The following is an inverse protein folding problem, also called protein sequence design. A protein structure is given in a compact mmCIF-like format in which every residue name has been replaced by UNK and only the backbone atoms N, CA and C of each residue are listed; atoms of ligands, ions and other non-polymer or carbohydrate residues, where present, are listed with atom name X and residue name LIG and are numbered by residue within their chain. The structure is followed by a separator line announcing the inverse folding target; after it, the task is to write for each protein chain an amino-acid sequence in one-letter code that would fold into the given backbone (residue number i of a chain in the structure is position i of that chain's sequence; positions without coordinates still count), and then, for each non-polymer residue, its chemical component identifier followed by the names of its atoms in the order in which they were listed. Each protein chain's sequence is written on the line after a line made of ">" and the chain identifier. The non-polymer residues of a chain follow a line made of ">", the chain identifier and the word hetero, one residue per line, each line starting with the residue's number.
data_IF_645923278387
#
_entry.id   IF_645923278387
#
_cell.length_a   1.000
_cell.length_b   1.000
_cell.length_c   1.000
_cell.angle_alpha   90.00
_cell.angle_beta   90.00
_cell.angle_gamma   90.00
#
_symmetry.space_group_name_H-M   'P 1'
#
loop_
_entity.id
_entity.type
_entity.pdbx_description
1 polymer ?
#
# COMPACT_ATOMS: atom_id res chain seq x y z
N UNK A 1 -22.97 0.72 15.88
CA UNK A 1 -22.53 -0.10 16.61
C UNK A 1 -21.19 -0.70 17.05
N UNK A 2 -20.04 0.40 17.03
CA UNK A 2 -19.05 0.47 17.23
C UNK A 2 -17.85 -0.39 16.54
N UNK A 3 -18.24 -1.24 15.50
CA UNK A 3 -17.64 -2.02 14.52
C UNK A 3 -16.99 -1.73 13.74
N UNK A 4 -16.69 -0.16 13.25
CA UNK A 4 -15.93 0.18 11.99
C UNK A 4 -14.55 -0.15 11.95
N UNK A 5 -13.88 -0.14 13.09
CA UNK A 5 -12.63 -0.45 12.86
C UNK A 5 -12.07 -1.99 12.34
N UNK A 6 -13.03 -2.61 12.32
CA UNK A 6 -12.99 -4.21 12.42
C UNK A 6 -13.74 -4.82 11.15
N UNK A 7 -13.82 -3.17 10.54
CA UNK A 7 -14.81 -3.63 8.90
C UNK A 7 -13.66 -3.11 8.27
N UNK A 8 -13.15 -3.93 6.95
CA UNK A 8 -12.17 -3.18 5.95
C UNK A 8 -13.34 -3.27 4.56
N UNK A 9 -13.13 -2.22 3.78
CA UNK A 9 -13.84 -2.40 2.41
C UNK A 9 -12.41 -2.26 1.49
N UNK A 10 -12.81 -3.49 0.41
CA UNK A 10 -11.36 -3.57 -0.45
C UNK A 10 -12.22 -3.12 -1.51
N UNK A 11 -10.99 -2.96 -2.39
CA UNK A 11 -11.00 -1.69 -3.89
C UNK A 11 -11.30 -0.78 -4.33
N UNK A 12 -12.78 -0.46 -3.57
CA UNK A 12 -13.95 0.39 -3.54
C UNK A 12 -13.78 1.05 -4.93
N UNK A 13 -13.21 0.36 -5.97
CA UNK A 13 -13.08 1.17 -7.33
C UNK A 13 -13.83 2.21 -8.12
N UNK A 14 -15.50 2.31 -7.80
CA UNK A 14 -16.66 2.57 -8.14
C UNK A 14 -16.40 4.06 -7.23
N UNK A 15 -15.56 4.39 -6.25
CA UNK A 15 -15.54 5.78 -5.93
C UNK A 15 -14.75 6.54 -6.66
N UNK A 16 -13.77 6.00 -7.52
CA UNK A 16 -12.79 6.77 -8.21
C UNK A 16 -13.64 7.24 -9.43
N UNK A 17 -14.81 7.03 -9.59
CA UNK A 17 -15.77 7.19 -11.16
C UNK A 17 -17.13 8.08 -10.06
N UNK A 18 -17.07 8.18 -8.96
CA UNK A 18 -18.31 9.06 -8.31
C UNK A 18 -17.71 11.12 -8.78
N UNK A 19 -19.24 11.76 -8.45
CA UNK A 19 -18.58 12.91 -8.89
C UNK A 19 -18.01 13.81 -7.14
N UNK A 20 -17.24 14.94 -7.02
CA UNK A 20 -16.27 15.22 -5.99
C UNK A 20 -17.63 15.47 -4.69
N UNK A 21 -19.15 16.12 -4.72
CA UNK A 21 -20.35 16.48 -4.61
C UNK A 21 -20.32 15.27 -3.47
N UNK A 22 -20.13 14.33 -4.67
CA UNK A 22 -21.11 12.69 -3.84
C UNK A 22 -20.24 12.18 -3.06
N UNK A 23 -18.95 12.34 -3.03
CA UNK A 23 -17.31 12.07 -2.19
C UNK A 23 -17.76 12.69 -1.31
N UNK A 24 -17.87 14.09 -0.97
CA UNK A 24 -17.83 15.33 0.15
C UNK A 24 -18.61 14.61 0.94
N UNK A 25 -19.93 14.38 0.79
CA UNK A 25 -21.10 13.71 1.88
C UNK A 25 -20.42 12.78 2.37
N UNK A 26 -20.33 11.83 1.32
CA UNK A 26 -19.84 10.08 1.63
C UNK A 26 -18.65 10.29 2.54
N UNK A 27 -17.90 11.05 2.55
CA UNK A 27 -16.09 10.96 3.65
C UNK A 27 -17.03 11.14 5.05
N UNK A 28 -17.69 11.87 4.88
CA UNK A 28 -17.86 12.56 6.44
C UNK A 28 -18.78 11.05 6.82
N UNK A 29 -19.53 10.57 6.13
CA UNK A 29 -20.62 9.07 6.56
C UNK A 29 -18.83 8.27 6.89
N UNK A 30 -18.22 8.23 5.81
CA UNK A 30 -17.34 6.70 5.94
C UNK A 30 -16.20 7.15 7.23
N UNK A 31 -16.06 8.54 7.13
CA UNK A 31 -14.63 8.84 8.47
C UNK A 31 -15.82 8.53 9.85
N UNK A 32 -16.96 8.50 9.60
CA UNK A 32 -17.81 8.65 11.36
C UNK A 32 -18.02 6.92 11.28
N UNK A 33 -18.10 6.02 10.16
CA UNK A 33 -18.29 4.71 10.50
C UNK A 33 -16.70 4.05 10.95
N UNK A 34 -15.46 4.47 10.98
CA UNK A 34 -14.24 4.46 11.01
C UNK A 34 -13.87 3.05 10.62
N UNK A 35 -14.48 2.71 9.58
CA UNK A 35 -14.12 1.16 8.15
C UNK A 35 -12.79 1.95 8.22
N UNK A 36 -11.84 1.04 7.45
CA UNK A 36 -10.91 0.70 6.68
C UNK A 36 -10.96 0.45 5.41
N UNK A 37 -10.01 1.05 4.25
CA UNK A 37 -9.71 0.70 3.19
C UNK A 37 -9.23 -0.05 2.79
N UNK A 38 -9.00 -0.81 1.85
CA UNK A 38 -7.72 -1.40 1.25
C UNK A 38 -8.03 -0.98 -0.62
N UNK A 39 -6.54 -0.72 -0.51
CA UNK A 39 -6.42 -0.29 -2.55
C UNK A 39 -5.49 -1.44 -2.87
N UNK A 40 -5.92 -1.81 -4.17
CA UNK A 40 -5.01 -2.72 -4.96
C UNK A 40 -4.94 -2.57 -6.39
N UNK A 41 -3.63 -1.41 -6.16
CA UNK A 41 -3.86 -0.58 -7.54
C UNK A 41 -3.22 -1.42 -8.65
N UNK A 42 -2.44 -2.22 -8.54
CA UNK A 42 -1.90 -2.84 -9.44
C UNK A 42 -2.81 -3.70 -10.39
N UNK A 43 -3.42 -4.16 -9.77
CA UNK A 43 -4.88 -4.96 -10.27
C UNK A 43 -6.19 -4.14 -10.62
N UNK A 44 -6.38 -3.35 -9.65
CA UNK A 44 -7.83 -2.75 -10.44
C UNK A 44 -7.48 -1.83 -11.40
N UNK A 45 -6.09 -0.82 -11.87
CA UNK A 45 -6.05 -0.29 -13.37
C UNK A 45 -5.90 -1.69 -14.21
N UNK A 46 -5.58 -2.86 -13.94
CA UNK A 46 -5.41 -3.45 -15.13
C UNK A 46 -7.18 -4.21 -15.33
N UNK A 47 -7.80 -4.08 -14.34
CA UNK A 47 -9.23 -4.84 -14.77
C UNK A 47 -10.15 -4.28 -14.93
N UNK A 48 -10.57 -3.15 -14.66
CA UNK A 48 -11.39 -1.82 -14.30
C UNK A 48 -11.08 -1.30 -15.41
N UNK A 49 -12.40 -0.40 -15.65
CA UNK A 49 -12.40 0.28 -17.45
C UNK A 49 -12.15 0.20 -18.46
N UNK A 50 -10.87 -1.74 -18.69
CA UNK A 50 -10.27 -1.66 -19.70
C UNK A 50 -11.41 -1.90 -20.84
N UNK A 51 -12.64 -2.10 -21.03
CA UNK A 51 -13.52 -1.51 -22.29
C UNK A 51 -14.22 -0.56 -22.18
N UNK A 52 -13.66 1.01 -21.71
CA UNK A 52 -14.30 2.02 -21.73
C UNK A 52 -13.73 2.56 -23.40
N UNK A 53 -14.20 3.11 -23.45
CA UNK A 53 -13.08 4.34 -24.34
C UNK A 53 -12.55 4.88 -23.71
N UNK A 54 -12.05 6.04 -25.27
CA UNK A 54 -10.75 7.20 -24.25
C UNK A 54 -11.47 8.53 -23.74
N UNK A 55 -11.46 8.90 -22.54
CA UNK A 55 -10.10 8.47 -22.04
C UNK A 55 -11.08 7.59 -20.61
N UNK A 56 -9.59 6.67 -20.31
CA UNK A 56 -10.02 5.76 -19.57
C UNK A 56 -10.28 6.21 -18.16
N UNK A 57 -11.17 5.16 -17.13
CA UNK A 57 -11.03 5.56 -15.82
C UNK A 57 -9.69 4.82 -15.46
N UNK A 58 -9.29 5.57 -14.60
CA UNK A 58 -8.26 4.84 -13.54
C UNK A 58 -8.55 3.29 -12.53
N UNK A 59 -10.00 3.42 -12.30
CA UNK A 59 -10.16 1.82 -11.99
C UNK A 59 -9.92 1.94 -10.59
N UNK A 60 -9.59 2.95 -9.92
CA UNK A 60 -9.02 2.79 -8.39
C UNK A 60 -9.73 3.79 -7.75
N UNK A 61 -9.74 3.57 -6.01
CA UNK A 61 -10.53 4.55 -5.17
C UNK A 61 -9.61 5.66 -4.81
N UNK A 62 -10.29 6.58 -4.04
CA UNK A 62 -9.44 7.62 -4.07
C UNK A 62 -8.49 7.60 -2.81
N UNK A 63 -7.42 7.12 -2.89
CA UNK A 63 -6.92 6.62 -1.86
C UNK A 63 -6.48 8.43 -1.46
N UNK A 64 -5.73 9.03 -2.11
CA UNK A 64 -5.27 10.20 -2.00
C UNK A 64 -6.31 11.33 -0.80
N UNK A 65 -7.57 11.06 -1.57
CA UNK A 65 -8.68 11.92 -0.78
C UNK A 65 -8.93 11.30 0.75
N UNK A 66 -8.97 10.13 0.57
CA UNK A 66 -9.23 8.98 1.91
C UNK A 66 -8.28 9.15 3.11
N UNK A 67 -6.62 9.30 2.83
CA UNK A 67 -6.00 9.38 3.27
C UNK A 67 -5.78 10.50 4.07
N UNK A 68 -5.93 11.73 3.42
CA UNK A 68 -6.33 13.13 3.64
C UNK A 68 -7.05 13.48 4.62
N UNK A 69 -8.20 12.72 4.39
CA UNK A 69 -9.42 12.99 5.04
C UNK A 69 -9.16 12.51 6.93
N UNK A 70 -8.28 11.55 6.49
CA UNK A 70 -7.87 10.98 8.17
C UNK A 70 -8.43 9.68 7.91
N UNK A 71 -9.11 8.51 7.07
CA UNK A 71 -9.38 7.68 7.21
C UNK A 71 -8.17 6.54 6.55
N UNK A 72 -8.50 5.44 7.59
CA UNK A 72 -7.22 4.24 7.77
C UNK A 72 -7.32 3.79 5.87
N UNK A 73 -6.18 4.05 4.85
CA UNK A 73 -6.39 3.38 3.80
C UNK A 73 -5.24 2.82 4.15
N UNK A 74 -4.90 1.42 2.99
CA UNK A 74 -3.52 0.86 2.81
C UNK A 74 -3.68 0.54 1.49
N UNK A 75 -2.67 -0.27 0.89
CA UNK A 75 -2.22 -0.80 -0.11
C UNK A 75 -2.01 -2.25 0.08
N UNK A 76 -2.81 -2.87 -1.01
CA UNK A 76 -2.73 -4.43 -1.38
C UNK A 76 -2.00 -4.77 -2.37
N UNK A 77 -1.46 -5.78 -2.34
CA UNK A 77 -1.26 -6.75 -3.76
C UNK A 77 -2.59 -7.45 -5.29
N UNK A 78 -3.42 -8.25 -3.38
CA UNK A 78 -4.33 -8.93 -3.82
C UNK A 78 -3.93 -10.32 -5.04
N UNK A 79 -4.05 -10.20 -6.07
CA UNK A 79 -3.42 -11.36 -7.30
C UNK A 79 -1.89 -11.63 -6.84
N UNK A 80 -1.41 -12.93 -6.71
CA UNK A 80 -0.05 -13.03 -7.25
C UNK A 80 0.10 -14.36 -7.86
N UNK A 81 0.90 -13.90 -9.60
CA UNK A 81 0.53 -15.22 -10.67
C UNK A 81 -0.64 -16.18 -10.74
N UNK A 82 -1.69 -15.12 -10.82
CA UNK A 82 -3.20 -15.88 -11.15
C UNK A 82 -3.59 -15.25 -12.57
N UNK A 83 -4.85 -15.88 -13.09
CA UNK A 83 -5.47 -15.04 -14.37
C UNK A 83 -6.10 -13.72 -14.60
N UNK A 84 -6.09 -13.44 -13.11
CA UNK A 84 -6.26 -11.89 -12.86
C UNK A 84 -5.65 -11.09 -12.86
N UNK A 85 -4.43 -11.23 -12.26
CA UNK A 85 -3.29 -10.50 -12.13
C UNK A 85 -1.83 -11.27 -12.45
N UNK A 86 -1.55 -11.85 -13.29
CA UNK A 86 -0.24 -12.58 -13.80
C UNK A 86 0.98 -12.27 -13.39
N UNK A 87 1.43 -11.15 -13.44
CA UNK A 87 2.52 -10.29 -13.15
C UNK A 87 2.63 -9.76 -11.58
N UNK A 88 1.85 -10.44 -10.86
CA UNK A 88 1.71 -10.43 -9.05
C UNK A 88 2.85 -11.13 -8.80
N UNK A 89 3.58 -10.60 -7.69
CA UNK A 89 4.47 -11.28 -7.15
C UNK A 89 4.95 -11.00 -5.66
N UNK A 90 4.21 -10.67 -4.91
CA UNK A 90 3.83 -10.13 -3.88
C UNK A 90 5.32 -9.49 -3.16
N UNK A 91 5.52 -8.51 -4.22
CA UNK A 91 6.58 -7.56 -3.68
C UNK A 91 6.00 -6.30 -3.48
N UNK A 92 5.78 -5.41 -1.95
CA UNK A 92 4.77 -4.84 -2.03
C UNK A 92 5.51 -3.34 -2.22
N UNK A 93 6.42 -3.15 -2.20
CA UNK A 93 7.25 -1.83 -2.49
C UNK A 93 6.40 -1.39 -4.31
N UNK A 94 6.82 -2.83 -5.15
CA UNK A 94 6.56 -2.84 -6.37
C UNK A 94 4.80 -2.17 -6.12
N UNK A 95 4.44 -2.41 -5.76
CA UNK A 95 2.45 -2.40 -5.28
C UNK A 95 2.67 -0.47 -4.91
N UNK A 96 3.43 0.03 -3.88
CA UNK A 96 3.18 1.22 -3.42
C UNK A 96 3.93 2.23 -4.37
N UNK A 97 5.11 1.43 -5.15
CA UNK A 97 5.52 2.67 -6.49
C UNK A 97 4.31 2.76 -7.33
N UNK A 98 3.59 1.87 -7.96
CA UNK A 98 2.58 2.07 -8.82
C UNK A 98 1.08 2.82 -8.24
N UNK A 99 1.10 2.72 -6.78
CA UNK A 99 0.27 3.15 -6.31
C UNK A 99 0.36 4.38 -5.93
N UNK A 100 1.60 4.94 -5.48
CA UNK A 100 1.79 6.82 -5.50
C UNK A 100 1.35 7.51 -7.24
N UNK A 101 2.16 6.48 -7.82
CA UNK A 101 1.82 6.78 -9.33
C UNK A 101 0.06 7.16 -9.72
N UNK A 102 -0.47 5.88 -9.40
CA UNK A 102 -1.90 6.05 -9.91
C UNK A 102 -2.59 6.91 -9.07
N UNK A 103 -2.38 7.11 -7.97
CA UNK A 103 -3.54 7.95 -7.05
C UNK A 103 -2.86 9.36 -6.78
N UNK A 104 -1.51 10.00 -7.79
CA UNK A 104 -0.97 11.29 -7.64
C UNK A 104 -1.11 11.10 -5.86
N UNK A 105 -0.11 10.68 -5.50
CA UNK A 105 0.56 10.89 -3.94
C UNK A 105 2.04 10.49 -4.18
N UNK A 106 3.12 11.71 -4.93
CA UNK A 106 4.37 11.97 -5.13
C UNK A 106 4.39 13.61 -4.88
N UNK A 107 3.92 13.50 -4.07
CA UNK A 107 4.43 15.25 -2.99
C UNK A 107 5.02 14.95 -2.60
N UNK A 108 6.16 15.73 -1.58
CA UNK A 108 7.13 15.69 -0.61
C UNK A 108 6.72 14.64 0.67
N UNK A 109 5.86 15.60 1.14
CA UNK A 109 5.16 14.95 2.85
C UNK A 109 4.36 13.36 2.28
N UNK A 110 3.76 13.37 1.12
CA UNK A 110 3.23 11.95 0.62
C UNK A 110 4.44 11.20 0.66
N UNK A 111 5.71 11.36 0.05
CA UNK A 111 7.21 10.39 -0.01
C UNK A 111 7.91 10.23 1.27
N UNK A 112 7.77 11.37 1.98
CA UNK A 112 8.33 10.94 3.33
C UNK A 112 7.70 9.87 4.26
N UNK A 113 6.65 9.82 3.50
CA UNK A 113 5.94 8.56 4.96
C UNK A 113 5.22 7.39 3.87
N UNK A 114 5.54 7.09 2.68
CA UNK A 114 4.82 6.56 2.18
C UNK A 114 4.61 4.82 2.27
N UNK A 115 5.63 4.61 3.17
CA UNK A 115 5.40 3.16 3.50
C UNK A 115 4.89 3.05 4.60
N UNK A 116 3.96 4.02 4.73
CA UNK A 116 2.82 3.56 6.31
C UNK A 116 1.82 3.25 5.38
N UNK A 117 1.61 3.58 4.47
CA UNK A 117 0.62 2.66 3.29
C UNK A 117 0.54 1.22 3.00
N UNK A 118 1.68 0.79 3.40
CA UNK A 118 2.04 -0.85 3.60
C UNK A 118 2.14 -1.32 4.90
N UNK A 119 2.26 -0.35 5.85
CA UNK A 119 3.23 -1.06 6.98
C UNK A 119 1.77 -0.50 8.31
N UNK A 120 1.73 0.89 8.62
CA UNK A 120 1.20 0.82 9.63
C UNK A 120 -0.40 0.96 9.84
N UNK A 121 -0.81 1.64 8.57
CA UNK A 121 -2.28 1.59 7.89
C UNK A 121 -2.76 0.15 7.49
N UNK A 122 -1.47 -0.77 6.94
CA UNK A 122 -2.10 -2.22 7.14
C UNK A 122 -2.43 -2.95 8.84
N UNK A 123 -1.17 -2.69 9.17
CA UNK A 123 -1.34 -3.30 10.52
C UNK A 123 -3.04 -2.86 11.23
N UNK A 124 -3.40 -1.70 11.41
CA UNK A 124 -4.26 -0.98 11.41
C UNK A 124 -5.94 -1.59 11.03
N UNK A 125 -5.89 -2.05 9.85
CA UNK A 125 -6.61 -2.69 9.34
C UNK A 125 -6.86 -3.89 9.55
N UNK A 126 -5.57 -4.77 10.01
CA UNK A 126 -5.64 -6.29 10.47
C UNK A 126 -5.84 -6.08 11.70
N UNK A 127 -5.89 -4.70 12.89
CA UNK A 127 -5.83 -5.25 13.65
C UNK A 127 -5.51 -5.67 14.65
N UNK A 128 -3.85 -5.30 14.31
CA UNK A 128 -2.64 -6.07 14.75
C UNK A 128 -2.34 -5.48 16.32
N UNK A 129 -2.79 -4.12 16.58
CA UNK A 129 -2.61 -3.62 17.99
C UNK A 129 -1.40 -3.28 18.59
N UNK A 130 -0.77 -3.49 19.59
CA UNK A 130 0.51 -4.00 20.30
C UNK A 130 1.12 -4.41 19.65
N UNK A 131 0.88 -5.43 19.23
CA UNK A 131 1.77 -6.28 18.01
C UNK A 131 2.97 -6.00 17.19
N UNK A 132 2.21 -5.05 16.92
CA UNK A 132 3.09 -4.37 15.97
C UNK A 132 3.72 -2.87 16.02
N UNK A 133 4.54 -2.97 15.40
CA UNK A 133 5.70 -1.90 15.62
C UNK A 133 6.67 -1.84 16.43
N UNK A 134 7.95 -0.91 15.95
CA UNK A 134 9.31 -0.77 16.81
C UNK A 134 8.56 -0.48 17.99
N UNK A 135 9.07 -1.10 18.99
CA UNK A 135 8.69 -0.38 20.39
C UNK A 135 9.52 -1.39 21.66
N UNK A 136 10.14 -1.14 22.87
CA UNK A 136 10.46 -2.07 23.35
C UNK A 136 9.38 -3.05 24.68
N UNK A 137 9.74 -4.31 24.06
CA UNK A 137 8.33 -5.17 25.08
C UNK A 137 7.66 -5.92 23.71
N UNK A 138 7.68 -4.96 22.39
CA UNK A 138 6.97 -5.52 21.70
C UNK A 138 7.68 -7.01 20.54
N UNK A 139 6.94 -7.64 19.82
CA UNK A 139 7.59 -8.58 18.79
C UNK A 139 8.62 -8.23 18.10
N UNK A 140 9.69 -8.93 18.10
CA UNK A 140 10.41 -8.19 17.02
C UNK A 140 10.46 -9.16 15.59
N UNK A 141 9.39 -8.52 14.99
CA UNK A 141 9.33 -8.39 13.34
C UNK A 141 9.55 -7.77 12.87
N UNK A 142 10.58 -7.95 11.62
CA UNK A 142 11.10 -6.63 11.19
C UNK A 142 11.54 -7.46 9.95
N UNK A 143 11.55 -6.29 9.08
CA UNK A 143 12.52 -6.52 7.97
C UNK A 143 13.07 -5.13 7.56
N UNK A 144 14.48 -5.47 7.02
CA UNK A 144 15.52 -4.17 7.64
C UNK A 144 15.85 -4.25 5.90
N UNK A 145 15.39 -3.13 5.44
CA UNK A 145 15.45 -2.52 3.54
C UNK A 145 16.89 -1.77 3.70
N UNK A 146 17.41 -2.44 2.44
CA UNK A 146 18.67 -1.82 1.60
C UNK A 146 18.31 -0.43 0.93
N UNK A 147 17.51 0.74 2.07
CA UNK A 147 17.52 1.79 1.66
C UNK A 147 17.80 2.58 3.36
N UNK A 148 18.09 3.90 3.01
CA UNK A 148 18.06 4.80 4.00
C UNK A 148 16.70 5.72 4.99
N UNK A 149 15.92 5.74 3.69
CA UNK A 149 14.99 6.39 3.82
C UNK A 149 13.25 5.75 3.44
N UNK A 150 12.26 5.94 3.53
CA UNK A 150 11.12 5.56 2.92
C UNK A 150 11.19 5.69 0.91
N UNK A 151 11.48 6.97 0.98
CA UNK A 151 11.71 7.61 -0.12
C UNK A 151 12.41 6.75 -1.13
N UNK A 152 13.72 6.25 -0.52
CA UNK A 152 14.60 5.69 -1.21
C UNK A 152 14.40 4.31 -1.23
N UNK A 153 13.47 3.47 -0.27
CA UNK A 153 13.33 1.82 -0.42
C UNK A 153 12.25 2.16 -1.79
N UNK A 154 11.44 3.10 -1.97
CA UNK A 154 10.71 2.66 -3.18
C UNK A 154 11.68 3.34 -4.15
N UNK A 155 11.62 4.41 -4.43
CA UNK A 155 12.61 5.20 -5.68
C UNK A 155 13.74 3.79 -6.28
N UNK A 156 14.43 2.90 -5.14
CA UNK A 156 15.02 1.68 -5.56
C UNK A 156 14.46 0.55 -5.39
N UNK A 157 13.64 0.75 -4.98
CA UNK A 157 12.59 -0.72 -5.33
C UNK A 157 13.70 -1.70 -4.27
N UNK A 158 14.05 -1.20 -3.33
CA UNK A 158 15.16 -2.01 -1.92
C UNK A 158 14.49 -3.23 -1.40
N UNK A 159 15.60 -4.02 -1.91
CA UNK A 159 15.68 -5.08 -1.10
C UNK A 159 15.88 -5.53 -0.11
N UNK A 160 14.83 -6.13 0.35
CA UNK A 160 15.19 -7.12 2.26
C UNK A 160 16.27 -7.54 2.28
N UNK A 161 17.35 -7.31 3.05
CA UNK A 161 18.51 -7.06 3.38
C UNK A 161 18.19 -8.22 4.89
N UNK A 162 17.57 -8.44 5.04
CA UNK A 162 17.05 -9.64 6.68
C UNK A 162 16.02 -9.43 6.93
N UNK A 163 15.21 -10.76 7.16
CA UNK A 163 13.91 -10.89 7.86
C UNK A 163 13.95 -11.32 8.99
N UNK A 164 13.45 -10.73 9.96
CA UNK A 164 13.44 -11.88 11.46
C UNK A 164 11.52 -11.74 11.70
N UNK A 165 11.58 -12.43 12.57
CA UNK A 165 10.13 -12.83 12.93
C UNK A 165 10.21 -13.46 14.16
N UNK A 166 9.55 -13.28 15.81
CA UNK A 166 9.74 -13.75 17.15
C UNK A 166 11.06 -13.43 17.42
N UNK A 167 12.01 -12.74 17.12
CA UNK A 167 13.61 -12.66 17.16
C UNK A 167 14.15 -13.71 16.75
N UNK A 168 13.84 -14.12 15.59
CA UNK A 168 14.80 -15.58 14.76
C UNK A 168 14.47 -14.25 13.23
N UNK A 169 16.50 -14.88 12.85
CA UNK A 169 16.40 -14.35 11.83
C UNK A 169 15.67 -15.22 10.61
N UNK A 170 14.92 -15.00 9.74
CA UNK A 170 14.37 -16.09 8.49
C UNK A 170 15.16 -15.93 7.45
N UNK A 171 15.39 -14.62 7.17
CA UNK A 171 16.27 -14.69 5.95
C UNK A 171 17.31 -13.46 5.79
N UNK A 172 18.15 -14.02 5.38
CA UNK A 172 19.61 -12.57 5.33
C UNK A 172 20.05 -12.84 3.37
N UNK A 173 20.45 -11.83 3.54
CA UNK A 173 20.71 -11.95 1.94
C UNK A 173 21.76 -10.96 0.91
N UNK A 174 22.74 -11.12 0.91
CA UNK A 174 23.96 -11.22 0.27
C UNK A 174 24.00 -9.67 -0.33
N UNK A 175 24.58 -8.74 -0.43
CA UNK A 175 24.31 -7.97 -1.66
C UNK A 175 24.95 -8.36 -2.78
N UNK A 176 23.89 -8.17 -4.07
CA UNK A 176 24.60 -8.06 -5.08
C UNK A 176 25.62 -7.08 -5.44
N UNK A 177 26.90 -8.21 -5.56
CA UNK A 177 28.25 -7.04 -6.23
C UNK A 177 27.94 -6.92 -7.97
N UNK A 178 28.14 -6.00 -8.70
CA UNK A 178 28.65 -5.58 -10.40
C UNK A 178 29.92 -5.54 -10.35
N UNK A 179 30.45 -6.14 -10.97
CA UNK A 179 31.68 -5.49 -11.49
C UNK A 179 32.02 -5.15 -13.57
N UNK A 180 32.06 -4.16 -13.43
CA UNK A 180 32.57 -3.57 -14.56
C UNK A 180 33.95 -3.70 -15.16
N UNK A 181 34.08 -4.60 -16.16
CA UNK A 181 35.40 -4.77 -16.63
C UNK A 181 35.55 -3.37 -17.94
N UNK A 182 36.45 -2.89 -17.84
CA UNK A 182 36.58 -2.07 -18.38
C UNK A 182 36.99 -2.68 -20.01
N UNK A 183 36.58 -2.20 -21.36
CA UNK A 183 37.06 -3.36 -22.15
C UNK A 183 38.26 -2.66 -23.49
#
# INVERSE_FOLDING_TARGET
>A
RGMGSRVTASHTTAMGSYDNAYCFKLFRLLKMSGINFVSCPTESIHLQGRFDSFPKRRGVTRVAELDRAGMNVCLGQDSIKDPWYPLGNGNILRVLDAGLHICHMMGFEDLQRCLDLVTDNSARTLNLGEGYGIAVGRPANLVILDADSDYEAVRRQAKGRVSIRGGKVLMTRVPERVEFTAA
#
